data_IF_052489550423
#
_entry.id   IF_052489550423
#
_cell.length_a   1.000
_cell.length_b   1.000
_cell.length_c   1.000
_cell.angle_alpha   90.00
_cell.angle_beta   90.00
_cell.angle_gamma   90.00
#
_symmetry.space_group_name_H-M   'P 1'
#
loop_
_entity.id
_entity.type
_entity.pdbx_description
1 polymer ?
#
# COMPACT_ATOMS: atom_id res chain seq x y z
N UNK A 1 6.48 -0.70 15.99
CA UNK A 1 6.00 0.62 14.90
C UNK A 1 4.54 0.76 15.52
N UNK A 2 3.95 2.37 15.89
CA UNK A 2 2.15 2.44 16.08
C UNK A 2 1.39 2.02 14.49
N UNK A 3 0.44 1.25 15.35
CA UNK A 3 -0.47 0.71 14.73
C UNK A 3 -1.26 1.59 14.27
N UNK A 4 -1.74 1.52 12.76
CA UNK A 4 -2.70 2.00 11.91
C UNK A 4 -4.13 2.34 12.41
N UNK A 5 -4.52 3.42 12.62
CA UNK A 5 -6.19 3.59 12.96
C UNK A 5 -6.95 3.35 11.64
N UNK A 6 -8.36 2.99 12.29
CA UNK A 6 -9.70 2.80 11.31
C UNK A 6 -9.64 4.30 9.96
N UNK A 7 -9.38 5.05 10.56
CA UNK A 7 -9.19 6.47 9.39
C UNK A 7 -8.07 6.12 8.47
N UNK A 8 -6.67 6.86 9.19
CA UNK A 8 -5.93 6.15 7.87
C UNK A 8 -5.78 5.07 6.89
N UNK A 9 -6.55 4.11 7.81
CA UNK A 9 -6.13 2.91 6.63
C UNK A 9 -7.67 2.98 5.32
N UNK A 10 -8.59 4.03 5.76
CA UNK A 10 -9.82 4.00 4.68
C UNK A 10 -9.04 5.74 3.86
N UNK A 11 -9.11 6.30 4.74
CA UNK A 11 -8.70 7.70 4.17
C UNK A 11 -7.32 7.66 3.63
N UNK A 12 -6.04 7.62 3.56
CA UNK A 12 -4.48 7.42 3.40
C UNK A 12 -4.67 6.25 2.44
N UNK A 13 -4.62 4.91 3.16
CA UNK A 13 -4.33 3.55 2.60
C UNK A 13 -5.54 3.19 1.70
N UNK A 14 -6.28 4.17 1.70
CA UNK A 14 -7.20 3.60 0.83
C UNK A 14 -8.26 1.77 0.67
N UNK A 15 -8.26 1.33 1.82
CA UNK A 15 -8.42 0.02 2.35
C UNK A 15 -9.52 -0.37 1.48
N UNK A 16 -10.25 -1.24 0.70
CA UNK A 16 -11.38 -1.30 0.07
C UNK A 16 -10.97 -1.08 -1.48
N UNK A 17 -10.05 0.03 -1.51
CA UNK A 17 -9.79 0.74 -2.94
C UNK A 17 -9.10 0.25 -4.12
N UNK A 18 -9.16 -1.39 -4.17
CA UNK A 18 -8.23 -1.78 -5.43
C UNK A 18 -6.76 -1.60 -5.67
N UNK A 19 -6.79 -0.66 -6.99
CA UNK A 19 -5.64 -0.76 -7.42
C UNK A 19 -4.93 0.64 -6.38
N UNK A 20 -5.62 1.55 -5.54
CA UNK A 20 -5.11 2.50 -5.16
C UNK A 20 -4.79 2.74 -3.70
N UNK A 21 -5.19 1.31 -3.31
CA UNK A 21 -4.85 0.14 -1.79
C UNK A 21 -3.02 0.64 -2.03
N UNK A 22 -2.91 0.91 -0.21
CA UNK A 22 -1.59 0.80 -0.06
C UNK A 22 -0.99 -0.87 -0.41
N UNK A 23 -0.10 -0.76 -0.94
CA UNK A 23 0.64 -1.43 -1.53
C UNK A 23 2.07 -2.44 -0.31
N UNK A 24 1.89 -1.49 0.84
CA UNK A 24 2.85 -2.04 1.93
C UNK A 24 2.39 -2.07 3.31
N UNK A 25 0.84 -2.17 3.08
CA UNK A 25 -0.11 -2.33 4.06
C UNK A 25 0.24 -4.15 4.54
N UNK A 26 0.53 -4.17 5.79
CA UNK A 26 0.71 -5.27 6.40
C UNK A 26 -0.19 -5.73 7.40
N UNK A 27 -0.96 -6.75 7.52
CA UNK A 27 -1.99 -7.27 8.51
C UNK A 27 -1.66 -7.86 9.71
N UNK A 28 -1.05 -7.81 10.76
CA UNK A 28 -0.62 -8.69 11.81
C UNK A 28 -2.18 -8.78 12.96
N UNK A 29 -1.60 -9.76 13.84
CA UNK A 29 -2.74 -10.03 14.79
C UNK A 29 -3.00 -8.88 15.77
N UNK A 30 -1.84 -7.98 15.63
CA UNK A 30 -2.09 -6.81 16.53
C UNK A 30 -3.14 -5.38 15.97
N UNK A 31 -3.20 -5.71 14.34
CA UNK A 31 -4.11 -4.82 13.51
C UNK A 31 -2.86 -4.55 12.16
N UNK A 32 -3.04 -3.34 11.73
CA UNK A 32 -2.57 -3.07 10.63
C UNK A 32 -1.21 -1.82 10.80
N UNK A 33 -0.43 -2.41 9.78
CA UNK A 33 0.87 -1.78 9.93
C UNK A 33 1.41 -1.18 8.47
N UNK A 34 2.49 -0.17 8.70
CA UNK A 34 3.14 -0.08 6.92
C UNK A 34 4.42 -0.62 6.97
N UNK A 35 4.52 -1.46 5.70
CA UNK A 35 5.62 -2.11 5.82
C UNK A 35 7.38 -0.93 4.93
N UNK A 36 6.52 -0.05 4.34
CA UNK A 36 7.64 0.70 4.03
C UNK A 36 8.53 0.71 4.86
N UNK A 37 9.91 0.94 4.42
CA UNK A 37 11.68 0.73 5.07
C UNK A 37 11.43 -0.04 6.06
N UNK A 38 10.96 -1.01 5.90
CA UNK A 38 11.14 -2.63 6.57
C UNK A 38 11.69 -3.39 5.01
N UNK A 39 11.95 -4.70 5.73
CA UNK A 39 12.98 -5.90 5.25
C UNK A 39 11.58 -6.38 3.97
N UNK A 40 10.43 -5.70 4.11
CA UNK A 40 9.31 -6.25 3.27
C UNK A 40 9.12 -5.52 2.19
N UNK A 41 9.47 -4.02 2.03
CA UNK A 41 9.80 -3.34 0.89
C UNK A 41 10.36 -4.07 -0.04
N UNK A 42 11.56 -4.70 -0.83
CA UNK A 42 11.65 -5.18 -1.41
C UNK A 42 11.06 -5.91 -1.99
N UNK A 43 10.37 -6.66 -1.55
CA UNK A 43 9.34 -8.43 -1.90
C UNK A 43 8.23 -7.01 -2.66
N UNK A 44 7.93 -6.28 -2.04
CA UNK A 44 6.67 -5.47 -2.52
C UNK A 44 6.68 -4.58 -3.64
N UNK A 45 7.81 -3.99 -3.53
CA UNK A 45 8.48 -2.94 -5.05
C UNK A 45 8.36 -3.98 -6.11
N UNK A 46 9.45 -5.30 -5.79
CA UNK A 46 9.02 -6.32 -6.89
C UNK A 46 7.66 -6.71 -7.65
N UNK A 47 6.87 -7.21 -6.54
CA UNK A 47 5.11 -6.86 -7.08
C UNK A 47 4.45 -6.29 -7.32
N UNK A 48 4.99 -5.13 -7.21
CA UNK A 48 4.06 -4.14 -8.19
C UNK A 48 5.19 -3.74 -8.97
N UNK A 49 6.08 -3.94 -9.40
CA UNK A 49 6.90 -3.84 -10.65
C UNK A 49 6.65 -4.93 -11.42
N UNK A 50 6.00 -6.16 -10.99
CA UNK A 50 5.29 -7.29 -12.27
C UNK A 50 4.00 -7.00 -12.38
N UNK A 51 3.56 -6.14 -11.37
CA UNK A 51 1.64 -6.16 -11.41
C UNK A 51 1.41 -7.41 -10.77
N UNK A 52 1.74 -8.15 -9.80
CA UNK A 52 1.46 -8.98 -9.14
C UNK A 52 0.60 -9.22 -8.14
N UNK A 53 0.53 -8.27 -7.65
CA UNK A 53 -0.86 -7.55 -6.33
C UNK A 53 -1.88 -6.61 -6.93
N UNK A 54 -2.84 -6.60 -6.31
CA UNK A 54 -3.96 -5.85 -6.57
C UNK A 54 -3.73 -3.96 -6.03
N UNK A 55 -3.08 -3.82 -4.78
CA UNK A 55 -2.32 -2.83 -4.19
C UNK A 55 -1.43 -2.43 -4.61
N UNK A 56 -1.40 -0.86 -5.51
CA UNK A 56 -0.43 -0.35 -5.41
C UNK A 56 0.04 0.76 -5.80
N UNK A 57 -1.04 1.61 -4.71
CA UNK A 57 -0.97 2.50 -3.94
C UNK A 57 0.63 3.06 -2.89
N UNK A 58 1.38 4.00 -3.00
CA UNK A 58 2.43 4.33 -1.96
C UNK A 58 1.84 5.10 -1.34
N UNK A 59 0.73 5.13 -0.51
CA UNK A 59 0.23 5.47 0.34
C UNK A 59 0.61 6.29 1.72
N UNK A 60 1.59 4.84 2.17
CA UNK A 60 1.70 4.31 3.60
C UNK A 60 2.14 5.30 4.74
N UNK A 61 2.98 6.53 3.68
CA UNK A 61 3.82 7.52 4.20
C UNK A 61 2.89 8.98 4.65
N UNK A 62 1.54 8.83 3.86
CA UNK A 62 0.72 10.31 3.35
C UNK A 62 0.29 10.14 2.59
N UNK A 63 -0.28 11.08 2.01
CA UNK A 63 -1.12 10.96 0.85
C UNK A 63 0.45 10.87 -0.64
N UNK A 64 -0.26 9.70 -1.69
CA UNK A 64 0.90 9.56 -2.11
C UNK A 64 1.12 10.50 -3.69
N UNK A 65 2.28 10.95 -4.03
CA UNK A 65 2.23 10.91 -5.56
C UNK A 65 1.50 9.96 -6.50
N UNK A 66 0.94 9.95 -6.48
CA UNK A 66 0.55 7.77 -7.12
C UNK A 66 -0.33 8.91 -8.69
N UNK A 67 0.40 8.73 -9.41
CA UNK A 67 0.36 9.01 -11.04
C UNK A 67 0.16 7.74 -11.34
N UNK A 68 -1.27 7.59 -11.59
CA UNK A 68 -1.36 6.61 -12.57
C UNK A 68 -1.54 6.88 -13.87
N UNK A 69 -0.31 5.98 -14.16
CA UNK A 69 0.09 6.30 -15.86
C UNK A 69 -0.92 4.78 -16.41
N UNK A 70 -0.80 4.68 -18.17
CA UNK A 70 -1.50 4.27 -18.90
C UNK A 70 -1.47 2.78 -18.89
N UNK A 71 0.05 2.50 -18.24
CA UNK A 71 0.81 0.94 -18.23
C UNK A 71 -0.23 0.05 -17.40
N UNK A 72 -0.97 1.15 -16.06
CA UNK A 72 -1.68 0.21 -15.12
C UNK A 72 -2.93 -0.19 -15.57
N UNK A 73 -3.18 0.05 -16.67
CA UNK A 73 -4.57 -0.33 -16.83
C UNK A 73 -4.84 -1.41 -17.73
N UNK A 74 -4.09 -1.87 -18.11
CA UNK A 74 -4.26 -2.77 -19.61
C UNK A 74 -3.18 -4.54 -18.67
#
# INVERSE_FOLDING_TARGET
MSKLDKKYLKEVCKLGGGTFACSYLGMEAGGAECLKGTSFQRIIDQRRAEKSMWAMGDNCSGHPDFKLTQETIN
#
